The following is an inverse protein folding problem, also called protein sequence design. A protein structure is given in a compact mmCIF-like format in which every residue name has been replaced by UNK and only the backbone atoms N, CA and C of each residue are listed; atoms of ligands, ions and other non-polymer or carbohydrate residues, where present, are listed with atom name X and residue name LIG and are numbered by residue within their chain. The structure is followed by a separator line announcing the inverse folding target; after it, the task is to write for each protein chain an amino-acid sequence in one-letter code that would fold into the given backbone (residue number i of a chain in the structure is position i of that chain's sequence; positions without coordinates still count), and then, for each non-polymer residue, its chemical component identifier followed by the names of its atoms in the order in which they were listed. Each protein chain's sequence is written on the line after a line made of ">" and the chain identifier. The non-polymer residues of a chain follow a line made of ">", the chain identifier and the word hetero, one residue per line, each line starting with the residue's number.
data_IF_312440454182
#
_entry.id   IF_312440454182
#
_cell.length_a   1.000
_cell.length_b   1.000
_cell.length_c   1.000
_cell.angle_alpha   90.00
_cell.angle_beta   90.00
_cell.angle_gamma   90.00
#
_symmetry.space_group_name_H-M   'P 1'
#
loop_
_entity.id
_entity.type
_entity.pdbx_description
1 polymer ?
#
# COMPACT_ATOMS: atom_id res chain seq x y z
N UNK A 1 10.32 13.10 -6.04
CA UNK A 1 9.31 13.15 -4.77
C UNK A 1 10.21 14.43 -3.66
N UNK A 2 11.68 13.69 -3.45
CA UNK A 2 12.75 14.91 -2.35
C UNK A 2 12.14 16.17 -2.69
N UNK A 3 12.78 16.74 -4.04
CA UNK A 3 12.34 18.27 -4.18
C UNK A 3 11.09 18.84 -3.45
N UNK A 4 10.08 18.14 -4.17
CA UNK A 4 8.37 18.51 -3.60
C UNK A 4 8.44 18.17 -2.44
N UNK A 5 8.79 17.31 -1.25
CA UNK A 5 8.74 17.06 0.24
C UNK A 5 9.74 18.46 0.44
N UNK A 6 10.63 18.54 -0.01
CA UNK A 6 11.11 19.96 0.64
C UNK A 6 10.80 21.34 0.14
N UNK A 7 10.16 21.19 -0.33
CA UNK A 7 9.57 22.56 -1.16
C UNK A 7 8.28 22.67 -0.43
N UNK A 8 7.57 21.18 0.48
CA UNK A 8 6.14 21.73 1.40
C UNK A 8 6.81 21.89 2.86
N UNK A 9 7.81 21.47 3.14
CA UNK A 9 8.21 21.97 4.33
C UNK A 9 8.65 23.34 4.51
N UNK A 10 8.99 24.12 3.49
CA UNK A 10 8.91 25.37 3.87
C UNK A 10 8.35 26.23 4.28
N UNK A 11 8.91 27.42 5.60
CA UNK A 11 7.69 28.06 6.34
C UNK A 11 6.67 28.75 5.24
N UNK A 12 5.75 28.96 5.50
CA UNK A 12 4.42 29.80 4.84
C UNK A 12 4.17 29.34 3.51
N UNK A 13 4.32 27.64 3.67
CA UNK A 13 3.66 26.92 2.46
C UNK A 13 2.41 26.67 2.76
N UNK A 14 1.21 27.20 2.16
CA UNK A 14 -0.75 26.31 2.49
C UNK A 14 -0.79 25.44 1.97
N UNK A 15 0.41 24.81 1.79
CA UNK A 15 -0.54 23.40 1.12
C UNK A 15 0.22 22.36 2.27
N UNK A 16 0.19 21.15 2.37
CA UNK A 16 1.20 19.59 2.36
C UNK A 16 0.53 18.54 1.98
N UNK A 17 1.03 17.55 1.76
CA UNK A 17 0.75 16.29 1.51
C UNK A 17 1.53 14.98 2.18
N UNK A 18 1.10 13.90 2.45
CA UNK A 18 2.07 13.13 3.60
C UNK A 18 2.66 12.51 2.76
N UNK A 19 2.60 12.16 1.16
CA UNK A 19 3.28 11.28 0.33
C UNK A 19 3.44 11.81 -0.81
N UNK A 20 4.76 12.13 -1.64
CA UNK A 20 5.17 12.57 -2.81
C UNK A 20 6.02 11.45 -3.47
N UNK A 21 5.77 10.85 -4.68
CA UNK A 21 6.10 10.04 -5.25
C UNK A 21 6.29 10.24 -6.63
N UNK A 22 7.54 9.47 -6.92
CA UNK A 22 8.25 9.74 -8.28
C UNK A 22 8.43 8.35 -8.83
N UNK A 23 9.19 8.50 -10.36
CA UNK A 23 9.73 7.19 -10.25
C UNK A 23 10.54 6.28 -9.80
N UNK A 24 11.66 7.47 -8.61
CA UNK A 24 12.52 6.79 -8.17
C UNK A 24 12.22 6.56 -6.64
N UNK A 25 11.54 7.55 -6.01
CA UNK A 25 11.45 7.79 -4.63
C UNK A 25 9.76 7.45 -4.06
N UNK A 26 9.46 7.63 -2.82
CA UNK A 26 8.56 7.96 -1.70
C UNK A 26 8.59 8.35 -0.70
N UNK A 27 8.32 10.16 -0.80
CA UNK A 27 9.18 10.91 0.24
C UNK A 27 7.95 10.66 1.45
N UNK A 28 8.03 10.68 2.45
CA UNK A 28 6.79 11.02 3.53
C UNK A 28 6.71 12.25 4.17
N UNK A 29 6.30 13.61 4.05
CA UNK A 29 6.50 14.68 4.55
C UNK A 29 5.60 14.94 5.68
N UNK A 30 4.20 14.38 5.45
CA UNK A 30 4.20 14.56 7.13
C UNK A 30 3.15 13.12 7.42
N UNK A 31 3.65 12.79 8.64
CA UNK A 31 2.65 11.84 9.95
C UNK A 31 1.65 11.18 9.17
N UNK A 32 0.89 10.25 8.83
CA UNK A 32 -0.21 9.86 8.81
C UNK A 32 -1.11 9.99 10.23
N UNK A 33 -0.90 10.17 10.72
CA UNK A 33 -1.58 10.33 12.19
C UNK A 33 -1.78 12.13 12.69
N UNK A 34 -1.10 12.86 11.16
CA UNK A 34 -0.84 14.26 11.36
C UNK A 34 -2.12 15.04 10.45
N UNK A 35 -2.24 16.00 10.69
CA UNK A 35 -3.16 17.12 9.09
C UNK A 35 -2.13 17.37 7.94
N UNK A 36 -2.76 16.89 6.83
CA UNK A 36 -1.78 17.23 5.60
C UNK A 36 -2.83 18.58 4.86
N UNK A 37 -2.53 19.53 4.57
CA UNK A 37 -3.62 20.59 4.10
C UNK A 37 -3.21 20.33 2.14
N UNK A 38 -4.18 18.77 1.91
CA UNK A 38 -3.97 18.40 0.29
C UNK A 38 -4.95 18.69 -0.48
N UNK A 39 -6.26 18.99 0.79
CA UNK A 39 -7.49 18.81 -0.37
C UNK A 39 -8.48 19.95 0.22
N UNK A 40 -7.92 21.40 1.20
CA UNK A 40 -8.56 22.39 1.46
C UNK A 40 -9.22 23.27 0.40
N UNK A 41 -10.57 23.44 1.01
CA UNK A 41 -11.47 24.41 0.17
C UNK A 41 -12.48 25.45 0.52
N UNK A 42 -12.89 25.94 -0.10
CA UNK A 42 -14.05 27.11 0.60
C UNK A 42 -15.57 25.93 0.36
N UNK A 43 -15.68 25.47 -0.64
CA UNK A 43 -16.57 25.03 -1.05
C UNK A 43 -16.39 23.38 -1.66
N UNK A 44 -16.70 22.48 -1.19
CA UNK A 44 -16.45 20.90 -1.43
C UNK A 44 -17.74 20.18 -2.37
N UNK A 45 -17.26 19.64 -3.04
CA UNK A 45 -18.24 18.74 -4.03
C UNK A 45 -17.99 17.28 -3.23
N UNK A 46 -17.18 16.86 -2.43
CA UNK A 46 -17.16 15.46 -1.75
C UNK A 46 -18.10 16.01 -0.48
N UNK A 47 -19.01 15.16 -0.39
CA UNK A 47 -19.89 15.20 1.43
C UNK A 47 -18.87 15.07 2.91
N UNK A 48 -17.85 13.97 2.62
CA UNK A 48 -17.87 13.88 3.64
C UNK A 48 -15.88 14.20 3.66
N UNK A 49 -14.67 13.74 2.63
CA UNK A 49 -13.37 13.84 2.49
C UNK A 49 -13.23 14.90 2.74
N UNK A 50 -11.97 15.51 3.82
CA UNK A 50 -11.42 16.43 4.42
C UNK A 50 -9.83 16.12 4.10
N UNK A 51 -9.08 17.27 4.53
CA UNK A 51 -7.65 17.37 5.68
C UNK A 51 -7.68 16.20 6.70
N UNK A 52 -8.33 16.26 7.62
CA UNK A 52 -8.27 15.79 8.64
C UNK A 52 -8.89 14.06 8.39
N UNK A 53 -9.48 13.78 7.73
CA UNK A 53 -9.76 12.53 7.75
C UNK A 53 -9.19 11.73 6.50
N UNK A 54 -8.24 12.13 5.71
CA UNK A 54 -8.04 11.57 4.55
C UNK A 54 -6.45 11.58 4.27
N UNK A 55 -5.66 10.97 3.63
CA UNK A 55 -4.41 10.37 3.69
C UNK A 55 -4.01 11.56 1.84
N UNK A 56 -3.41 12.45 1.78
CA UNK A 56 -2.90 12.88 0.66
C UNK A 56 -1.39 12.12 0.12
N UNK A 57 -1.85 11.72 -1.27
CA UNK A 57 -0.58 11.05 -2.40
C UNK A 57 -0.52 12.29 -3.40
N UNK A 58 0.25 13.08 -3.65
CA UNK A 58 1.16 13.62 -4.85
C UNK A 58 1.58 13.29 -5.37
N UNK A 59 1.27 12.62 -6.81
CA UNK A 59 2.67 12.27 -7.75
C UNK A 59 3.50 13.20 -8.73
N UNK A 60 4.53 13.19 -8.64
CA UNK A 60 5.33 14.36 -9.53
C UNK A 60 4.51 13.82 -11.34
N UNK A 61 4.56 15.14 -11.76
CA UNK A 61 4.41 15.34 -12.91
C UNK A 61 5.46 15.65 -13.91
N UNK A 62 5.55 15.88 -14.86
CA UNK A 62 6.12 16.25 -16.09
C UNK A 62 5.01 16.85 -17.19
N UNK A 63 6.04 18.06 -17.47
CA UNK A 63 5.36 18.36 -19.15
C UNK A 63 5.92 17.72 -19.95
N UNK A 64 4.74 17.68 -21.54
CA UNK A 64 5.63 17.37 -22.44
C UNK A 64 5.91 18.27 -23.68
N UNK A 65 6.06 18.29 -24.43
CA UNK A 65 6.45 19.26 -25.69
C UNK A 65 5.52 20.48 -26.24
N UNK A 66 3.98 19.59 -25.55
CA UNK A 66 3.45 21.03 -25.61
C UNK A 66 3.01 22.02 -24.46
N UNK A 67 3.81 21.55 -23.48
CA UNK A 67 3.50 22.05 -21.75
C UNK A 67 2.81 21.68 -21.27
N UNK A 68 2.09 20.31 -22.06
CA UNK A 68 0.52 19.65 -21.01
C UNK A 68 1.18 18.70 -19.91
N UNK A 69 1.26 18.52 -18.61
CA UNK A 69 1.33 17.86 -17.81
C UNK A 69 0.75 15.97 -17.85
N UNK A 70 1.57 15.40 -17.74
CA UNK A 70 1.33 14.18 -17.71
C UNK A 70 2.38 13.35 -16.52
N UNK A 71 1.88 12.18 -15.90
CA UNK A 71 2.50 11.04 -15.12
C UNK A 71 3.34 10.41 -15.70
N UNK A 72 4.25 10.03 -15.43
CA UNK A 72 4.90 9.12 -16.30
C UNK A 72 4.70 7.03 -15.76
N UNK A 73 4.66 6.47 -16.61
CA UNK A 73 4.12 5.13 -16.08
C UNK A 73 4.91 4.42 -14.96
N UNK A 74 6.25 5.10 -14.67
CA UNK A 74 7.00 4.55 -13.56
C UNK A 74 6.51 5.13 -11.83
N UNK A 75 5.89 6.56 -12.07
CA UNK A 75 5.19 7.42 -11.09
C UNK A 75 3.98 6.71 -10.70
N UNK A 76 3.00 6.67 -11.44
CA UNK A 76 1.91 5.53 -11.80
C UNK A 76 2.40 4.15 -11.33
N UNK A 77 2.96 3.52 -11.24
CA UNK A 77 3.36 1.99 -10.68
C UNK A 77 3.17 2.14 -9.50
N UNK A 78 4.44 3.08 -8.90
CA UNK A 78 5.06 3.45 -7.48
C UNK A 78 4.30 3.78 -7.12
N UNK A 79 2.86 4.78 -7.48
CA UNK A 79 1.79 5.57 -6.37
C UNK A 79 0.97 4.33 -6.44
N UNK A 80 0.64 3.40 -6.81
CA UNK A 80 -0.14 2.27 -6.80
C UNK A 80 0.51 1.84 -6.21
N UNK A 81 1.44 1.26 -5.92
CA UNK A 81 1.72 0.40 -4.52
C UNK A 81 1.99 0.97 -3.69
N UNK A 82 2.16 2.65 -3.12
CA UNK A 82 1.91 3.35 -2.23
C UNK A 82 0.17 3.27 -1.71
N UNK A 83 -0.47 3.68 -3.06
CA UNK A 83 -2.02 4.11 -2.55
C UNK A 83 -2.31 2.03 -2.19
N UNK A 84 -1.86 1.30 -2.49
CA UNK A 84 -2.57 -0.09 -1.95
C UNK A 84 -2.03 -0.34 -0.71
N UNK A 85 -1.03 -0.30 -0.22
CA UNK A 85 -0.66 -0.56 1.11
C UNK A 85 -1.29 0.83 2.27
N UNK A 86 -1.39 1.84 1.82
CA UNK A 86 -2.80 2.46 2.45
C UNK A 86 -3.80 2.02 2.70
N UNK A 87 -4.36 1.74 1.32
CA UNK A 87 -5.79 0.56 2.03
C UNK A 87 -5.49 -0.17 2.68
N UNK A 88 -5.07 -0.84 2.42
CA UNK A 88 -4.50 -1.99 3.57
C UNK A 88 -4.44 -1.59 5.31
N UNK A 89 -3.55 -0.67 4.67
CA UNK A 89 -3.36 -0.21 6.19
C UNK A 89 -4.33 0.12 7.02
N UNK A 90 -5.14 0.79 6.21
CA UNK A 90 -6.44 1.15 6.96
C UNK A 90 -7.41 1.19 6.21
N UNK A 91 -7.79 0.22 5.83
CA UNK A 91 -9.35 -0.38 5.50
C UNK A 91 -9.95 0.63 4.73
N UNK A 92 -9.00 1.35 4.03
CA UNK A 92 -9.80 2.26 2.79
C UNK A 92 -10.66 1.25 1.80
N UNK A 93 -11.61 1.27 1.60
CA UNK A 93 -12.61 1.01 0.06
C UNK A 93 -12.15 1.60 -1.21
N UNK A 94 -11.93 0.90 -2.13
CA UNK A 94 -11.89 1.71 -3.50
C UNK A 94 -12.60 2.74 -3.96
N UNK A 95 -13.66 2.76 -3.43
CA UNK A 95 -14.64 3.84 -4.00
C UNK A 95 -14.02 5.41 -3.08
N UNK A 96 -13.40 5.03 -2.13
CA UNK A 96 -12.83 6.47 -1.15
C UNK A 96 -11.05 6.32 -1.64
N UNK A 97 -10.93 6.15 -2.56
CA UNK A 97 -9.98 6.46 -3.50
C UNK A 97 -10.07 7.98 -4.66
N UNK A 98 -9.51 8.87 -4.09
CA UNK A 98 -10.33 9.81 -4.98
C UNK A 98 -9.28 11.03 -5.11
N UNK A 99 -9.54 11.39 -6.75
CA UNK A 99 -8.97 13.14 -6.99
C UNK A 99 -8.91 13.91 -6.21
N UNK A 100 -8.47 14.92 -6.06
CA UNK A 100 -8.54 16.12 -5.67
C UNK A 100 -9.65 16.76 -6.10
N UNK A 101 -9.75 16.68 -7.79
CA UNK A 101 -11.09 16.96 -8.67
C UNK A 101 -12.61 16.37 -7.32
N UNK A 102 -12.34 15.23 -7.65
CA UNK A 102 -13.58 14.84 -6.78
C UNK A 102 -13.92 14.93 -5.25
N UNK A 103 -13.16 15.66 -4.86
CA UNK A 103 -13.50 16.36 -3.78
C UNK A 103 -13.77 17.69 -3.48
N UNK A 104 -13.31 18.38 -4.69
CA UNK A 104 -13.22 20.10 -4.62
C UNK A 104 -13.74 20.81 -6.35
N UNK A 105 -13.63 20.08 -6.92
CA UNK A 105 -13.56 20.32 -8.43
C UNK A 105 -12.44 20.93 -8.91
N UNK A 106 -11.08 21.23 -8.26
CA UNK A 106 -10.19 21.50 -8.96
C UNK A 106 -9.55 20.57 -10.04
N UNK A 107 -8.86 20.93 -11.17
CA UNK A 107 -8.30 20.19 -11.87
C UNK A 107 -7.13 19.72 -11.49
N UNK A 108 -6.91 18.45 -10.70
CA UNK A 108 -6.10 17.70 -10.10
C UNK A 108 -6.50 16.32 -9.78
N UNK A 109 -5.58 15.76 -9.75
CA UNK A 109 -4.65 15.27 -10.86
C UNK A 109 -4.80 15.51 -12.52
N UNK A 110 -4.49 16.98 -13.07
CA UNK A 110 -4.85 17.53 -14.56
C UNK A 110 -4.69 16.15 -15.58
N UNK A 111 -3.48 15.13 -15.13
CA UNK A 111 -3.96 13.92 -16.21
C UNK A 111 -4.72 13.36 -16.03
N UNK A 112 -5.48 13.08 -15.27
CA UNK A 112 -6.49 11.64 -14.93
C UNK A 112 -7.68 12.26 -14.99
N UNK A 113 -7.84 14.02 -14.96
CA UNK A 113 -8.91 15.07 -15.04
C UNK A 113 -9.49 15.03 -16.08
N UNK A 114 -8.11 15.14 -17.35
CA UNK A 114 -8.45 15.11 -18.40
C UNK A 114 -8.65 14.14 -19.18
N UNK A 115 -8.10 13.21 -18.55
CA UNK A 115 -8.35 12.05 -19.46
C UNK A 115 -9.07 10.64 -18.43
N UNK A 116 -10.44 10.71 -18.55
CA UNK A 116 -10.70 9.46 -17.71
C UNK A 116 -10.49 8.18 -17.51
N UNK A 117 -10.31 7.67 -19.19
CA UNK A 117 -9.75 6.24 -19.40
C UNK A 117 -8.29 6.00 -18.35
N UNK A 118 -7.52 7.24 -18.28
CA UNK A 118 -6.44 6.54 -17.36
C UNK A 118 -6.79 6.52 -15.98
N UNK A 119 -7.35 7.27 -15.39
CA UNK A 119 -7.86 7.56 -13.98
C UNK A 119 -8.71 5.99 -13.53
N UNK A 120 -9.37 5.81 -14.57
CA UNK A 120 -10.18 4.16 -14.95
C UNK A 120 -9.75 3.14 -14.70
N UNK A 121 -8.42 3.65 -15.59
CA UNK A 121 -7.38 1.73 -15.11
C UNK A 121 -6.69 2.39 -14.17
N UNK A 122 -6.38 3.54 -13.79
CA UNK A 122 -5.66 3.60 -12.52
C UNK A 122 -6.60 2.48 -11.55
N UNK A 123 -7.66 3.00 -11.21
CA UNK A 123 -8.44 2.77 -10.42
C UNK A 123 -8.89 0.78 -10.93
N UNK A 124 -9.08 0.30 -12.06
CA UNK A 124 -8.88 -1.13 -12.09
C UNK A 124 -7.35 -1.86 -11.71
N UNK A 125 -6.40 -0.92 -12.23
CA UNK A 125 -5.07 -1.77 -11.55
C UNK A 125 -4.77 -2.16 -10.23
N UNK A 126 -5.66 -0.61 -9.04
CA UNK A 126 -5.89 -1.07 -7.37
C UNK A 126 -7.02 -1.90 -7.32
N UNK A 127 -7.65 -2.65 -8.22
CA UNK A 127 -8.71 -3.69 -7.79
C UNK A 127 -7.99 -5.23 -8.08
N UNK A 128 -7.61 -4.93 -9.21
CA UNK A 128 -6.67 -6.14 -9.77
C UNK A 128 -5.95 -6.59 -8.79
N UNK A 129 -4.65 -5.75 -8.14
CA UNK A 129 -3.90 -6.09 -7.23
C UNK A 129 -4.40 -6.48 -6.29
N UNK A 130 -5.67 -6.15 -5.67
CA UNK A 130 -6.27 -6.60 -4.32
C UNK A 130 -6.46 -8.05 -4.78
N UNK A 131 -7.43 -8.02 -5.77
CA UNK A 131 -7.64 -9.83 -5.83
C UNK A 131 -6.57 -10.65 -6.07
N UNK A 132 -5.54 -10.32 -6.75
CA UNK A 132 -4.49 -11.56 -6.55
C UNK A 132 -4.03 -11.89 -5.34
N UNK A 133 -3.60 -10.69 -4.21
CA UNK A 133 -3.23 -11.14 -3.19
C UNK A 133 -3.99 -12.21 -2.02
N UNK A 134 -5.49 -11.59 -2.88
CA UNK A 134 -6.50 -13.46 -2.49
C UNK A 134 -6.57 -14.22 -2.99
N UNK A 135 -5.95 -14.08 -4.37
CA UNK A 135 -5.59 -15.61 -5.01
C UNK A 135 -4.57 -15.82 -4.78
N UNK A 136 -3.39 -15.34 -4.16
CA UNK A 136 -2.09 -16.31 -3.87
C UNK A 136 -2.87 -17.18 -3.26
N UNK A 137 -3.38 -17.93 -3.27
CA UNK A 137 -4.14 -19.16 -2.12
C UNK A 137 -2.36 -19.36 -0.90
N UNK A 138 -2.91 -18.87 -0.22
CA UNK A 138 -1.88 -19.18 1.20
C UNK A 138 -1.38 -20.72 1.35
N UNK A 139 -0.05 -21.06 0.70
CA UNK A 139 0.10 -22.11 0.82
C UNK A 139 0.12 -22.62 2.07
N UNK A 140 -0.63 -23.80 2.21
CA UNK A 140 -0.81 -24.23 3.57
C UNK A 140 -0.53 -25.58 3.44
N UNK A 141 0.89 -25.58 4.78
CA UNK A 141 1.48 -26.70 4.92
C UNK A 141 0.92 -27.90 5.92
N UNK A 142 0.08 -28.73 5.42
CA UNK A 142 -0.50 -29.40 6.53
C UNK A 142 1.06 -30.99 6.49
N UNK A 143 1.31 -31.18 6.20
CA UNK A 143 2.75 -31.93 6.21
C UNK A 143 4.09 -31.52 6.60
N UNK A 144 5.00 -32.19 6.85
CA UNK A 144 6.18 -31.74 6.49
C UNK A 144 6.59 -33.40 5.68
N UNK A 145 6.80 -32.41 4.69
CA UNK A 145 6.78 -33.78 3.42
C UNK A 145 7.52 -32.31 2.51
N UNK A 146 7.55 -32.83 1.30
CA UNK A 146 8.30 -32.07 0.12
C UNK A 146 7.74 -30.50 -0.75
N UNK A 147 6.58 -30.49 0.12
CA UNK A 147 5.73 -29.41 -0.53
C UNK A 147 6.54 -28.32 0.59
N UNK A 148 6.54 -28.60 1.58
CA UNK A 148 6.98 -27.24 2.62
C UNK A 148 8.81 -27.25 2.43
N UNK A 149 8.91 -26.17 2.46
CA UNK A 149 10.42 -25.78 2.63
C UNK A 149 11.41 -26.37 3.26
N UNK A 150 12.34 -26.55 2.59
CA UNK A 150 13.80 -27.45 3.08
C UNK A 150 13.82 -26.36 4.44
N UNK A 151 13.83 -25.76 4.78
CA UNK A 151 14.57 -24.39 5.88
C UNK A 151 13.53 -24.50 7.14
N UNK A 152 12.62 -25.05 6.93
CA UNK A 152 11.14 -24.54 8.20
C UNK A 152 11.05 -26.47 8.53
N UNK A 153 11.56 -27.07 8.16
CA UNK A 153 11.15 -28.23 8.33
C UNK A 153 11.89 -29.01 9.92
N UNK A 154 12.99 -28.76 9.92
CA UNK A 154 13.81 -29.13 10.84
C UNK A 154 12.83 -28.55 12.46
N UNK A 155 13.35 -27.24 12.26
CA UNK A 155 11.68 -26.44 13.25
C UNK A 155 10.54 -26.98 13.33
N UNK A 156 10.33 -27.29 12.06
CA UNK A 156 8.56 -27.74 12.42
C UNK A 156 8.56 -29.57 13.14
N UNK A 157 9.13 -30.30 12.86
CA UNK A 157 9.83 -31.48 13.19
C UNK A 157 10.01 -31.07 15.00
N UNK A 158 11.05 -30.89 14.76
CA UNK A 158 11.28 -30.00 16.81
C UNK A 158 10.10 -29.69 17.07
N UNK A 159 9.49 -29.20 16.53
CA UNK A 159 8.02 -28.17 17.75
C UNK A 159 6.71 -29.73 17.74
N UNK A 160 6.55 -30.46 16.78
CA UNK A 160 5.76 -31.55 16.69
C UNK A 160 6.55 -32.49 17.91
N UNK A 161 7.79 -32.67 17.93
CA UNK A 161 8.11 -33.86 18.58
C UNK A 161 8.08 -33.66 20.42
N UNK A 162 8.23 -32.02 19.99
CA UNK A 162 8.04 -31.54 21.49
C UNK A 162 6.62 -31.20 22.21
N UNK A 163 5.84 -31.49 21.15
CA UNK A 163 4.02 -31.04 21.71
C UNK A 163 3.58 -29.62 21.66
N UNK A 164 4.71 -29.23 21.16
CA UNK A 164 4.13 -27.59 20.75
C UNK A 164 3.49 -27.27 19.53
N UNK A 165 3.04 -28.08 18.84
CA UNK A 165 2.61 -28.07 17.44
C UNK A 165 1.99 -29.23 17.34
N UNK A 166 0.94 -29.44 17.71
CA UNK A 166 -0.42 -30.43 17.02
C UNK A 166 -0.85 -30.13 15.47
N UNK A 167 -1.09 -31.53 15.01
CA UNK A 167 -1.95 -31.35 13.95
C UNK A 167 -3.76 -31.15 14.21
N UNK A 168 -4.62 -31.10 13.25
CA UNK A 168 -6.31 -31.65 13.81
C UNK A 168 -6.37 -32.65 13.73
N UNK A 169 -7.51 -33.08 13.55
CA UNK A 169 -7.88 -34.54 14.22
C UNK A 169 -7.42 -36.02 12.82
N UNK A 170 -7.29 -34.65 11.91
CA UNK A 170 -6.60 -35.59 10.50
C UNK A 170 -4.63 -35.92 10.53
N UNK A 171 -4.45 -35.51 11.38
CA UNK A 171 -3.02 -34.58 11.43
C UNK A 171 -2.58 -33.86 10.62
N UNK A 172 -3.26 -32.68 10.26
CA UNK A 172 -2.99 -31.59 9.32
C UNK A 172 -2.61 -30.56 10.23
N UNK A 173 -1.29 -29.87 9.86
CA UNK A 173 -0.91 -28.69 10.73
C UNK A 173 -0.93 -27.59 10.74
N UNK A 174 -1.59 -27.23 9.47
CA UNK A 174 -2.54 -26.17 8.77
C UNK A 174 -1.22 -24.77 8.95
N UNK A 175 0.06 -25.10 8.52
CA UNK A 175 0.94 -23.98 8.46
C UNK A 175 0.72 -23.02 7.50
N UNK A 176 1.00 -21.61 7.66
CA UNK A 176 1.61 -20.97 6.64
C UNK A 176 2.81 -20.35 6.29
N UNK A 177 3.35 -19.61 5.51
CA UNK A 177 4.68 -19.08 5.22
C UNK A 177 4.92 -18.03 5.95
N UNK A 178 4.12 -17.66 6.90
CA UNK A 178 4.24 -16.65 8.06
C UNK A 178 4.75 -17.59 8.94
N UNK A 179 3.83 -18.24 9.49
CA UNK A 179 3.97 -19.36 10.92
C UNK A 179 5.34 -19.86 10.58
N UNK A 180 5.33 -20.25 9.27
CA UNK A 180 7.15 -20.98 9.73
C UNK A 180 7.90 -20.30 9.70
N UNK A 181 8.22 -19.16 8.84
CA UNK A 181 9.44 -17.59 9.39
C UNK A 181 9.48 -17.30 10.75
N UNK A 182 8.09 -17.06 11.45
CA UNK A 182 7.84 -17.11 12.80
C UNK A 182 8.67 -18.10 13.92
N UNK A 183 8.52 -19.39 13.70
CA UNK A 183 8.66 -20.56 14.03
C UNK A 183 10.24 -21.00 13.93
N UNK A 184 10.84 -20.20 13.09
CA UNK A 184 12.32 -20.53 12.45
C UNK A 184 13.41 -19.47 13.03
N UNK A 185 12.40 -18.53 13.42
CA UNK A 185 13.55 -17.33 13.93
C UNK A 185 13.28 -17.19 15.52
N UNK A 186 12.17 -17.98 15.96
CA UNK A 186 12.23 -18.37 17.58
C UNK A 186 13.04 -19.47 17.77
N UNK A 187 12.80 -20.74 16.97
CA UNK A 187 14.00 -21.70 17.14
C UNK A 187 15.55 -20.78 16.96
N UNK A 188 16.09 -20.19 16.29
CA UNK A 188 17.57 -19.74 15.88
C UNK A 188 17.57 -18.80 17.02
N UNK A 189 16.33 -17.84 18.10
CA UNK A 189 16.73 -17.22 18.79
C UNK A 189 16.67 -17.58 20.61
N UNK A 190 16.42 -19.55 20.10
CA UNK A 190 16.62 -20.03 21.66
C UNK A 190 15.69 -20.27 22.29
N UNK A 191 14.24 -19.62 21.45
CA UNK A 191 12.67 -19.83 22.69
C UNK A 191 12.28 -21.43 22.57
N UNK A 192 12.78 -22.53 21.78
CA UNK A 192 12.02 -23.79 22.25
C UNK A 192 13.30 -25.03 22.57
N UNK A 193 12.88 -24.67 23.72
CA UNK A 193 14.05 -25.33 24.71
C UNK A 193 13.88 -27.11 24.91
#
# INVERSE_FOLDING_TARGET
>A
AESNGKYFQQPNRNASAHYFVDENDVVQSVKDSDTAWHCGAKNYKHNKCRNDNSIGVEMCSEKDGNGLYYINEATQKKALEVVKWLMVKYGVPLENVLRHYDITGKLCPEPFVRNQVQWQDFKEKLAKQTEQKEEETEMIYNYIDENMPKWARATVQKLVDKGYLNGNEKGELGLNDTMLKIFVVNDRAGLYH
#
